data_IF_136501427768
#
_entry.id   IF_136501427768
#
_cell.length_a   1.000
_cell.length_b   1.000
_cell.length_c   1.000
_cell.angle_alpha   90.00
_cell.angle_beta   90.00
_cell.angle_gamma   90.00
#
_symmetry.space_group_name_H-M   'P 1'
#
loop_
_entity.id
_entity.type
_entity.pdbx_description
1 polymer ?
#
# COMPACT_ATOMS: atom_id res chain seq x y z
N UNK A 1 35.58 14.88 9.99
CA UNK A 1 35.42 14.92 8.38
C UNK A 1 34.08 13.69 8.78
N UNK A 2 33.09 14.14 9.23
CA UNK A 2 32.02 15.42 8.34
C UNK A 2 31.92 14.66 7.13
N UNK A 3 31.13 14.69 6.56
CA UNK A 3 29.68 15.34 6.37
C UNK A 3 28.37 14.42 6.86
N UNK A 4 27.27 15.05 7.73
CA UNK A 4 26.24 15.51 7.89
C UNK A 4 25.70 15.27 6.33
N UNK A 5 24.31 14.64 6.35
CA UNK A 5 22.94 15.96 6.54
C UNK A 5 21.86 15.04 6.94
N UNK A 6 20.78 15.66 7.65
CA UNK A 6 20.31 15.04 8.99
C UNK A 6 18.66 14.88 7.73
N UNK A 7 17.63 14.78 8.71
CA UNK A 7 16.31 14.92 8.59
C UNK A 7 15.60 13.75 7.89
N UNK A 8 14.73 12.75 8.33
CA UNK A 8 13.64 13.04 8.33
C UNK A 8 13.00 12.15 9.39
N UNK A 9 12.46 12.43 10.82
CA UNK A 9 10.91 11.62 11.64
C UNK A 9 11.26 10.19 11.84
N UNK A 10 12.25 10.17 12.78
CA UNK A 10 11.71 8.69 13.41
C UNK A 10 10.36 9.16 14.12
N UNK A 11 9.55 9.68 13.82
CA UNK A 11 7.76 9.24 14.20
C UNK A 11 7.58 8.18 13.59
N UNK A 12 8.05 6.83 14.33
CA UNK A 12 7.51 5.66 14.56
C UNK A 12 6.11 6.00 14.30
N UNK A 13 5.10 6.26 14.31
CA UNK A 13 4.25 6.35 13.90
C UNK A 13 3.60 4.73 14.04
N UNK A 14 3.29 4.63 15.64
CA UNK A 14 3.40 3.17 15.64
C UNK A 14 2.32 2.29 15.05
N UNK A 15 1.29 2.90 14.80
CA UNK A 15 0.23 2.60 14.15
C UNK A 15 0.36 2.42 12.15
N UNK A 16 1.72 3.09 11.89
CA UNK A 16 1.73 2.78 10.18
C UNK A 16 2.43 1.64 10.19
N UNK A 17 3.23 1.25 11.23
CA UNK A 17 3.93 0.05 11.07
C UNK A 17 3.08 -1.34 11.49
N UNK A 18 1.53 -0.90 11.61
CA UNK A 18 0.86 -2.19 11.92
C UNK A 18 -0.20 -2.32 10.69
N UNK A 19 0.12 -1.62 9.56
CA UNK A 19 -0.36 -2.01 7.86
C UNK A 19 -0.05 -1.79 6.79
N UNK A 20 1.15 -1.39 6.69
CA UNK A 20 1.92 -1.37 5.81
C UNK A 20 3.73 -1.79 5.83
N UNK A 21 3.70 -3.23 5.16
CA UNK A 21 4.81 -3.62 5.61
C UNK A 21 5.76 -3.96 4.38
N UNK A 22 6.88 -3.55 4.21
CA UNK A 22 8.05 -3.57 3.18
C UNK A 22 8.16 -5.08 2.83
N UNK A 23 8.20 -5.83 1.54
CA UNK A 23 8.96 -7.43 1.83
C UNK A 23 10.23 -7.14 1.32
N UNK A 24 11.05 -6.10 0.49
CA UNK A 24 12.28 -6.20 0.10
C UNK A 24 11.53 -5.93 -1.58
N UNK A 25 10.94 -6.32 -2.40
CA UNK A 25 9.99 -6.20 -3.55
C UNK A 25 9.19 -5.31 -3.81
N UNK A 26 8.04 -5.26 -2.64
CA UNK A 26 6.75 -4.78 -2.72
C UNK A 26 6.39 -4.35 -1.64
N UNK A 27 5.11 -4.34 -1.57
CA UNK A 27 4.26 -3.52 -0.31
C UNK A 27 3.45 -4.40 -0.05
N UNK A 28 3.05 -4.79 1.50
CA UNK A 28 2.08 -5.50 2.06
C UNK A 28 1.16 -4.91 2.60
N UNK A 29 -0.22 -4.49 2.81
CA UNK A 29 -1.38 -3.86 3.35
C UNK A 29 -2.36 -4.64 4.40
N UNK A 30 -2.44 -4.25 5.32
CA UNK A 30 -3.53 -4.82 5.63
C UNK A 30 -4.48 -3.96 6.01
N UNK A 31 -5.70 -4.19 5.37
CA UNK A 31 -6.85 -3.39 5.01
C UNK A 31 -8.01 -3.62 5.71
N UNK A 32 -8.01 -4.30 6.54
CA UNK A 32 -8.57 -4.55 8.23
C UNK A 32 -8.09 -3.77 9.16
N UNK A 33 -6.60 -3.53 9.01
CA UNK A 33 -6.23 -2.80 10.59
C UNK A 33 -6.73 -0.79 10.61
N UNK A 34 -7.51 -0.48 9.89
CA UNK A 34 -8.28 0.86 9.82
C UNK A 34 -9.75 1.13 9.80
N UNK A 35 -10.27 1.66 10.19
CA UNK A 35 -12.00 1.75 10.03
C UNK A 35 -12.11 2.48 8.26
N UNK A 36 -11.31 2.87 8.05
CA UNK A 36 -11.10 3.59 6.45
C UNK A 36 -9.87 3.40 5.46
N UNK A 37 -10.11 2.14 5.02
CA UNK A 37 -8.82 1.70 4.34
C UNK A 37 -8.66 2.59 2.90
N UNK A 38 -10.51 3.08 2.35
CA UNK A 38 -9.61 3.81 1.06
C UNK A 38 -9.13 4.92 1.51
N UNK A 39 -9.59 5.95 2.74
CA UNK A 39 -9.12 7.16 2.80
C UNK A 39 -7.87 7.39 2.62
N UNK A 40 -7.31 6.37 3.51
CA UNK A 40 -5.94 5.85 3.90
C UNK A 40 -4.83 5.91 2.46
N UNK A 41 -5.43 5.28 1.62
CA UNK A 41 -5.06 4.65 0.09
C UNK A 41 -4.76 6.24 -0.47
N UNK A 42 -5.79 7.15 -0.35
CA UNK A 42 -6.19 8.15 -1.04
C UNK A 42 -4.76 8.73 -0.45
N UNK A 43 -4.58 9.02 1.06
CA UNK A 43 -3.83 9.85 0.93
C UNK A 43 -2.25 9.23 0.98
N UNK A 44 -2.18 7.83 0.71
CA UNK A 44 -0.86 7.88 0.07
C UNK A 44 -0.07 8.00 -1.63
N UNK A 45 -1.16 8.76 -2.03
CA UNK A 45 -1.58 8.98 -3.28
C UNK A 45 -1.84 8.19 -4.69
N UNK A 46 -2.29 6.42 -4.34
CA UNK A 46 -2.84 5.40 -4.99
C UNK A 46 -4.04 6.66 -6.08
N UNK A 47 -3.78 5.78 -6.90
CA UNK A 47 -4.77 5.84 -7.93
C UNK A 47 -6.09 5.99 -7.96
N UNK A 48 -7.18 6.67 -8.81
CA UNK A 48 -8.85 6.36 -8.53
C UNK A 48 -8.91 4.99 -8.98
N UNK A 49 -8.66 4.16 -10.16
CA UNK A 49 -8.21 2.83 -10.43
C UNK A 49 -7.86 2.36 -9.48
N UNK A 50 -6.79 2.09 -8.87
CA UNK A 50 -6.40 1.15 -7.64
C UNK A 50 -7.08 1.24 -6.39
N UNK A 51 -7.54 2.34 -6.14
CA UNK A 51 -8.78 2.43 -4.79
C UNK A 51 -9.92 1.61 -5.37
N UNK A 52 -10.64 1.48 -6.48
CA UNK A 52 -11.97 0.91 -7.25
C UNK A 52 -11.72 -0.34 -6.60
N UNK A 53 -10.12 -0.92 -7.27
CA UNK A 53 -10.20 -2.62 -6.87
C UNK A 53 -10.10 -2.96 -5.49
N UNK A 54 -9.26 -2.57 -4.80
CA UNK A 54 -9.22 -2.39 -3.50
C UNK A 54 -10.55 -2.72 -2.64
N UNK A 55 -11.59 -1.29 -2.94
CA UNK A 55 -13.04 -1.94 -2.62
C UNK A 55 -13.70 -2.75 -2.99
N UNK A 56 -13.25 -3.00 -4.58
CA UNK A 56 -13.47 -3.98 -4.47
C UNK A 56 -13.31 -5.64 -4.21
N UNK A 57 -12.00 -5.81 -4.01
CA UNK A 57 -11.51 -6.72 -3.56
C UNK A 57 -11.85 -6.98 -1.70
N UNK A 58 -12.32 -6.43 -0.55
CA UNK A 58 -12.26 -5.91 0.28
C UNK A 58 -13.98 -6.02 0.23
N UNK A 59 -14.69 -5.84 -0.30
CA UNK A 59 -16.64 -5.69 -0.25
C UNK A 59 -17.15 -7.36 -1.27
N UNK A 60 -16.19 -7.72 -2.13
CA UNK A 60 -16.65 -8.74 -2.85
C UNK A 60 -15.83 -9.75 -2.18
N UNK A 61 -14.84 -9.98 -2.15
CA UNK A 61 -14.02 -11.32 -1.32
C UNK A 61 -13.71 -11.11 0.12
N UNK A 62 -14.00 -10.09 0.56
CA UNK A 62 -13.16 -10.36 2.05
C UNK A 62 -11.93 -10.43 2.37
N UNK A 63 -11.25 -9.48 0.93
CA UNK A 63 -9.80 -9.91 1.28
C UNK A 63 -9.19 -8.70 2.39
N UNK A 64 -8.62 -9.30 3.50
CA UNK A 64 -7.87 -8.51 4.48
C UNK A 64 -6.69 -8.27 4.19
N UNK A 65 -5.76 -8.65 3.72
CA UNK A 65 -4.46 -8.13 2.81
C UNK A 65 -4.40 -8.01 1.14
N UNK A 66 -3.48 -7.18 0.96
CA UNK A 66 -3.21 -6.89 -0.40
C UNK A 66 -1.75 -6.82 -0.37
N UNK A 67 -1.01 -7.73 -1.44
CA UNK A 67 0.46 -7.56 -1.76
C UNK A 67 0.54 -7.18 -3.19
N UNK A 68 1.31 -5.74 -3.29
CA UNK A 68 1.86 -5.63 -4.20
C UNK A 68 3.14 -5.49 -4.61
N UNK A 69 3.50 -5.85 -5.35
CA UNK A 69 4.81 -6.65 -5.68
C UNK A 69 5.19 -6.12 -7.00
N UNK A 70 6.52 -5.50 -6.93
CA UNK A 70 6.88 -4.84 -8.42
C UNK A 70 7.44 -6.09 -9.72
N UNK A 71 7.94 -7.29 -8.80
CA UNK A 71 8.38 -7.81 -9.67
C UNK A 71 7.09 -9.16 -9.99
N UNK A 72 5.73 -8.79 -9.38
CA UNK A 72 4.93 -9.99 -9.45
C UNK A 72 4.51 -9.93 -11.34
N UNK A 73 4.11 -11.06 -12.22
CA UNK A 73 3.57 -11.58 -13.36
C UNK A 73 2.32 -10.46 -13.74
N UNK A 74 2.54 -10.41 -14.68
CA UNK A 74 0.78 -9.27 -15.52
C UNK A 74 0.20 -10.81 -15.62
N UNK A 75 -0.67 -10.37 -15.49
CA UNK A 75 -2.01 -11.19 -15.84
C UNK A 75 -2.39 -10.72 -16.90
N UNK A 76 -2.72 -12.09 -18.21
CA UNK A 76 -3.16 -11.56 -19.34
C UNK A 76 -4.87 -11.23 -18.95
N UNK A 77 -4.99 -10.49 -19.57
CA UNK A 77 -6.28 -9.50 -19.99
C UNK A 77 -6.99 -8.86 -18.81
N UNK A 78 -5.73 -8.52 -17.56
CA UNK A 78 -5.70 -7.42 -16.70
C UNK A 78 -5.26 -6.33 -17.51
N UNK A 79 -5.83 -5.05 -17.02
CA UNK A 79 -5.46 -3.76 -17.31
C UNK A 79 -4.14 -3.35 -16.10
N UNK A 80 -2.80 -2.82 -17.12
CA UNK A 80 -1.83 -2.56 -15.97
C UNK A 80 -2.10 -1.03 -16.21
N UNK A 81 -1.71 -0.88 -15.06
CA UNK A 81 -1.43 0.96 -14.82
C UNK A 81 0.17 1.30 -14.53
N UNK A 82 0.13 2.12 -15.16
CA UNK A 82 2.08 3.17 -15.30
C UNK A 82 2.00 4.14 -14.22
N UNK A 83 1.37 3.83 -12.72
CA UNK A 83 1.20 4.72 -11.23
C UNK A 83 2.59 4.92 -11.04
#
# INVERSE_FOLDING_TARGET
MLCCLPFHHQYEDFGESEWILYTGSGYLLHLEAWSFPVLRLKRLGLSKACRRLVVTLIRRYAAGILHLDAFGELLPGFATFDW
#
